data_IF_478681978699
#
_entry.id   IF_478681978699
#
_cell.length_a   1.000
_cell.length_b   1.000
_cell.length_c   1.000
_cell.angle_alpha   90.00
_cell.angle_beta   90.00
_cell.angle_gamma   90.00
#
_symmetry.space_group_name_H-M   'P 1'
#
loop_
_entity.id
_entity.type
_entity.pdbx_description
1 polymer ?
#
# COMPACT_ATOMS: atom_id res chain seq x y z
N UNK A 1 17.04 6.80 -10.27
CA UNK A 1 17.39 7.50 -9.17
C UNK A 1 16.37 7.03 -8.57
N UNK A 2 16.86 7.70 -7.18
CA UNK A 2 16.12 7.44 -5.47
C UNK A 2 14.99 8.40 -5.45
N UNK A 3 15.27 9.62 -5.99
CA UNK A 3 14.22 10.35 -6.06
C UNK A 3 12.76 10.13 -6.86
N UNK A 4 12.92 9.66 -7.78
CA UNK A 4 11.94 9.12 -8.61
C UNK A 4 11.39 7.64 -8.44
N UNK A 5 12.33 6.77 -8.14
CA UNK A 5 11.30 5.91 -7.95
C UNK A 5 10.97 5.80 -6.02
N UNK A 6 11.48 6.78 -5.32
CA UNK A 6 10.73 7.04 -4.14
C UNK A 6 8.75 7.61 -4.39
N UNK A 7 9.25 8.68 -4.99
CA UNK A 7 8.06 9.16 -6.09
C UNK A 7 6.79 8.21 -6.45
N UNK A 8 7.36 6.93 -7.42
CA UNK A 8 6.59 5.82 -8.00
C UNK A 8 6.43 5.26 -7.03
N UNK A 9 6.56 4.64 -6.26
CA UNK A 9 6.08 3.65 -4.61
C UNK A 9 5.12 4.17 -3.56
N UNK A 10 5.63 5.65 -3.39
CA UNK A 10 4.96 7.12 -2.45
C UNK A 10 3.55 7.17 -3.73
N UNK A 11 3.82 6.75 -4.32
CA UNK A 11 2.96 7.64 -5.28
C UNK A 11 1.64 6.62 -5.51
N UNK A 12 2.18 5.00 -6.02
CA UNK A 12 0.93 4.16 -5.50
C UNK A 12 0.22 3.97 -4.34
N UNK A 13 0.60 3.67 -3.48
CA UNK A 13 0.36 3.91 -2.02
C UNK A 13 -0.64 4.97 -1.69
N UNK A 14 -0.43 6.08 -2.12
CA UNK A 14 -1.10 7.64 -2.33
C UNK A 14 -2.27 7.58 -3.20
N UNK A 15 -2.26 7.03 -4.14
CA UNK A 15 -3.45 7.08 -5.81
C UNK A 15 -4.28 6.35 -4.98
N UNK A 16 -5.42 6.64 -6.03
CA UNK A 16 -6.97 6.00 -5.86
C UNK A 16 -6.77 4.79 -6.58
N UNK A 17 -5.70 4.19 -6.42
CA UNK A 17 -5.67 2.39 -7.12
C UNK A 17 -7.00 1.96 -6.76
N UNK A 18 -7.28 2.13 -5.30
CA UNK A 18 -8.83 1.05 -5.05
C UNK A 18 -10.28 1.64 -5.20
N UNK A 19 -10.03 2.58 -6.55
CA UNK A 19 -11.22 2.86 -7.53
C UNK A 19 -10.82 2.71 -9.17
N UNK A 20 -9.44 2.84 -9.39
CA UNK A 20 -9.32 3.24 -10.66
C UNK A 20 -8.08 2.32 -11.04
N UNK A 21 -8.57 1.00 -11.74
CA UNK A 21 -7.48 -0.11 -12.14
C UNK A 21 -6.58 0.96 -12.60
N UNK A 22 -6.76 1.68 -13.75
CA UNK A 22 -5.81 2.46 -14.56
C UNK A 22 -4.79 2.77 -13.79
N UNK A 23 -4.94 3.33 -12.64
CA UNK A 23 -3.92 3.10 -11.56
C UNK A 23 -2.87 2.87 -11.18
N UNK A 24 -3.10 1.16 -11.18
CA UNK A 24 -2.36 0.25 -11.12
C UNK A 24 -1.51 -0.14 -12.20
N UNK A 25 -1.99 0.41 -13.68
CA UNK A 25 -1.21 0.30 -14.25
C UNK A 25 -0.38 1.23 -14.71
N UNK A 26 -0.22 2.41 -13.98
CA UNK A 26 0.28 3.52 -14.08
C UNK A 26 1.48 3.14 -13.24
N UNK A 27 1.58 2.26 -12.17
CA UNK A 27 3.02 2.44 -11.19
C UNK A 27 3.26 0.86 -10.85
N UNK A 28 2.70 -0.61 -11.03
CA UNK A 28 2.90 -1.67 -11.42
C UNK A 28 3.29 -1.69 -13.19
N UNK A 29 4.67 -2.86 -12.99
CA UNK A 29 5.35 -3.47 -14.28
C UNK A 29 4.40 -4.81 -14.47
N UNK A 30 3.91 -4.94 -15.88
CA UNK A 30 3.01 -5.77 -16.35
C UNK A 30 3.29 -7.28 -15.66
N UNK A 31 4.31 -7.67 -15.53
CA UNK A 31 5.01 -8.67 -14.61
C UNK A 31 5.31 -8.52 -13.36
N UNK A 32 4.58 -7.85 -12.87
CA UNK A 32 5.03 -7.57 -10.84
C UNK A 32 4.54 -8.88 -10.59
N UNK A 33 5.07 -9.02 -9.05
CA UNK A 33 4.66 -9.83 -8.57
C UNK A 33 4.76 -9.58 -6.96
N UNK A 34 3.81 -9.51 -6.15
CA UNK A 34 3.74 -8.93 -4.58
C UNK A 34 3.69 -10.07 -3.79
N UNK A 35 4.85 -10.28 -2.89
CA UNK A 35 4.70 -11.65 -1.90
C UNK A 35 3.74 -10.90 -0.76
N UNK A 36 3.00 -11.42 -0.47
CA UNK A 36 2.30 -10.75 0.87
C UNK A 36 1.83 -11.00 2.20
N UNK A 37 2.35 -11.12 3.15
CA UNK A 37 1.79 -11.84 4.56
C UNK A 37 0.88 -11.04 5.23
N UNK A 38 0.22 -11.17 5.56
CA UNK A 38 -0.73 -10.85 6.36
C UNK A 38 -1.69 -11.48 7.44
N UNK A 39 -2.22 -11.03 8.48
CA UNK A 39 -3.16 -11.70 9.46
C UNK A 39 -3.66 -12.80 8.99
N UNK A 40 -4.41 -12.58 7.16
CA UNK A 40 -5.09 -14.12 7.03
C UNK A 40 -4.02 -14.93 6.06
N UNK A 41 -2.89 -14.70 6.31
CA UNK A 41 -1.77 -15.71 5.80
C UNK A 41 -0.87 -15.22 4.61
N UNK A 42 -0.43 -15.70 3.77
CA UNK A 42 0.49 -15.61 2.51
C UNK A 42 -0.45 -15.79 1.35
N UNK A 43 0.25 -15.11 0.83
CA UNK A 43 -0.52 -14.49 -0.55
C UNK A 43 -0.04 -13.82 -1.90
N UNK A 44 0.42 -14.78 -2.94
CA UNK A 44 1.49 -14.43 -3.89
C UNK A 44 0.16 -13.96 -4.82
N UNK A 45 0.54 -12.47 -5.87
CA UNK A 45 -0.49 -12.26 -6.35
C UNK A 45 0.34 -11.00 -7.31
N UNK A 46 -0.24 -11.69 -8.84
CA UNK A 46 0.43 -10.77 -10.16
C UNK A 46 -0.24 -9.75 -10.47
N UNK A 47 0.11 -8.87 -11.41
CA UNK A 47 -0.45 -7.79 -12.08
C UNK A 47 -1.96 -8.09 -12.06
N UNK A 48 -2.30 -9.76 -12.31
CA UNK A 48 -4.10 -9.56 -12.70
C UNK A 48 -4.21 -10.01 -11.38
N UNK A 49 -4.07 -9.95 -10.71
CA UNK A 49 -4.34 -10.42 -9.08
C UNK A 49 -4.69 -9.20 -8.76
N UNK A 50 -3.72 -7.89 -8.71
CA UNK A 50 -3.70 -6.86 -7.81
C UNK A 50 -5.02 -5.73 -8.51
N UNK A 51 -5.18 -6.07 -10.00
CA UNK A 51 -6.39 -5.33 -10.55
C UNK A 51 -7.43 -6.00 -10.04
N UNK A 52 -7.92 -6.97 -9.51
CA UNK A 52 -8.89 -7.61 -9.40
C UNK A 52 -9.25 -6.86 -7.95
N UNK A 53 -8.07 -7.19 -7.08
CA UNK A 53 -8.25 -6.79 -5.82
C UNK A 53 -8.70 -4.79 -6.11
N UNK A 54 -7.96 -4.41 -6.60
CA UNK A 54 -8.64 -2.94 -6.83
C UNK A 54 -9.89 -2.99 -7.25
N UNK A 55 -10.91 -3.62 -8.21
CA UNK A 55 -12.02 -3.75 -8.41
C UNK A 55 -12.41 -3.94 -6.84
N UNK A 56 -12.26 -5.09 -6.33
CA UNK A 56 -13.07 -5.57 -5.19
C UNK A 56 -12.94 -4.30 -3.90
N UNK A 57 -11.98 -3.69 -3.72
CA UNK A 57 -12.01 -2.56 -2.90
C UNK A 57 -13.00 -1.83 -3.49
N UNK A 58 -12.83 -1.12 -4.37
CA UNK A 58 -13.69 -0.22 -4.92
C UNK A 58 -15.38 -0.13 -4.41
N UNK A 59 -15.55 -1.79 -4.39
CA UNK A 59 -17.02 -1.70 -3.85
C UNK A 59 -17.12 -1.28 -2.27
N UNK A 60 -16.03 -1.54 -1.20
CA UNK A 60 -16.27 -1.83 0.30
C UNK A 60 -15.71 -0.11 0.48
N UNK A 61 -14.79 0.27 -0.61
CA UNK A 61 -14.14 1.72 0.58
C UNK A 61 -14.64 2.70 -0.14
N UNK A 62 -15.03 3.59 0.46
CA UNK A 62 -15.10 5.21 0.13
C UNK A 62 -13.77 6.21 -0.10
N UNK A 63 -13.03 5.79 0.74
CA UNK A 63 -11.49 6.41 1.09
C UNK A 63 -10.51 5.65 1.55
N UNK A 64 -9.31 6.13 1.01
CA UNK A 64 -8.36 5.26 1.52
C UNK A 64 -7.08 6.38 1.80
N UNK A 65 -6.67 6.44 2.82
CA UNK A 65 -5.56 7.33 3.35
C UNK A 65 -4.42 6.82 3.76
N UNK A 66 -3.46 6.76 3.32
CA UNK A 66 -2.20 6.50 3.70
C UNK A 66 -1.66 7.49 4.47
N UNK A 67 -0.91 7.20 5.39
CA UNK A 67 -0.20 7.98 6.81
C UNK A 67 1.16 6.94 6.50
N UNK A 68 2.35 8.06 5.87
CA UNK A 68 3.50 7.36 5.50
C UNK A 68 4.70 7.75 7.06
N UNK A 69 5.18 6.59 7.49
CA UNK A 69 6.30 6.84 8.53
C UNK A 69 7.47 6.56 8.09
N UNK A 70 8.01 6.46 6.88
CA UNK A 70 9.21 6.18 6.67
C UNK A 70 9.07 5.75 5.16
N UNK A 71 9.82 6.15 4.44
CA UNK A 71 10.56 6.05 2.73
C UNK A 71 11.92 6.34 2.30
N UNK A 72 12.01 4.83 2.20
CA UNK A 72 13.66 4.21 2.44
C UNK A 72 14.38 4.09 0.77
N UNK A 73 15.07 4.52 0.08
CA UNK A 73 16.21 3.84 -1.15
C UNK A 73 17.07 3.58 -0.81
N UNK A 74 17.19 1.99 -1.55
CA UNK A 74 18.85 1.63 -1.54
C UNK A 74 18.77 0.23 -2.51
N UNK A 75 19.79 0.32 -3.47
CA UNK A 75 20.05 0.00 -4.68
C UNK A 75 19.06 -0.59 -5.40
N UNK A 76 18.38 0.18 -6.40
CA UNK A 76 16.90 -0.01 -6.95
C UNK A 76 15.31 -0.34 -5.92
N UNK A 77 15.92 -0.79 -4.67
CA UNK A 77 14.75 -1.26 -4.00
C UNK A 77 14.50 0.01 -2.78
N UNK A 78 12.86 0.09 -2.74
CA UNK A 78 12.20 1.32 -2.29
C UNK A 78 11.46 0.49 -0.89
N UNK A 79 11.34 1.09 0.06
CA UNK A 79 11.18 0.35 1.28
C UNK A 79 10.35 1.77 1.50
N UNK A 80 8.67 1.35 2.09
CA UNK A 80 7.23 1.86 2.75
C UNK A 80 7.23 1.45 3.70
N UNK A 81 6.74 2.09 5.17
CA UNK A 81 5.98 1.85 6.16
C UNK A 81 5.07 3.07 6.23
N UNK A 82 3.67 2.39 6.45
CA UNK A 82 2.59 2.85 6.37
C UNK A 82 1.12 2.09 7.61
N UNK A 83 0.56 3.41 7.57
CA UNK A 83 -1.27 2.86 7.82
C UNK A 83 -1.67 3.48 7.17
N UNK A 84 -2.91 2.20 6.89
CA UNK A 84 -3.82 3.20 5.65
C UNK A 84 -5.05 3.30 7.03
N UNK A 85 -5.65 4.28 6.87
CA UNK A 85 -6.85 4.84 7.25
C UNK A 85 -8.10 4.54 6.30
N UNK A 86 -9.32 3.94 6.56
CA UNK A 86 -10.42 3.98 5.87
C UNK A 86 -11.80 4.68 5.74
N UNK A 87 -12.36 4.83 5.21
CA UNK A 87 -13.68 4.86 4.96
C UNK A 87 -15.16 4.09 4.17
N UNK A 88 -15.42 3.72 5.09
CA UNK A 88 -16.34 2.48 3.81
C UNK A 88 -17.59 3.05 3.09
N UNK A 89 -17.74 2.63 2.14
CA UNK A 89 -19.39 3.27 1.43
C UNK A 89 -20.12 2.76 1.99
N UNK A 90 -20.94 1.96 3.31
CA UNK A 90 -21.55 1.93 4.38
C UNK A 90 -21.59 2.93 5.44
N UNK A 91 -20.35 3.49 5.70
CA UNK A 91 -19.99 4.59 6.82
C UNK A 91 -19.25 5.63 6.43
N UNK A 92 -19.44 6.38 5.32
CA UNK A 92 -18.31 7.34 4.25
C UNK A 92 -17.92 8.54 5.16
N UNK A 93 -18.88 8.62 6.18
CA UNK A 93 -18.52 9.66 7.75
C UNK A 93 -17.64 9.34 8.32
N UNK A 94 -17.03 8.43 8.60
CA UNK A 94 -16.56 7.85 9.87
C UNK A 94 -14.83 7.04 9.02
N UNK A 95 -13.66 8.10 9.51
CA UNK A 95 -12.71 7.02 9.18
C UNK A 95 -12.09 6.12 10.16
N UNK A 96 -11.77 5.15 9.80
CA UNK A 96 -10.87 3.98 10.95
C UNK A 96 -9.47 3.86 10.12
N UNK A 97 -8.76 3.32 11.47
CA UNK A 97 -7.69 2.47 10.82
C UNK A 97 -7.58 1.28 10.35
N UNK A 98 -7.10 0.69 9.24
CA UNK A 98 -7.27 -0.43 8.68
C UNK A 98 -5.90 -1.53 9.04
N UNK A 99 -4.82 -1.10 8.80
CA UNK A 99 -3.44 -1.95 8.64
C UNK A 99 -2.28 -1.04 8.66
N UNK A 100 -1.49 -1.88 9.24
CA UNK A 100 -0.59 -1.43 9.22
C UNK A 100 0.60 -2.14 8.27
N UNK A 101 1.53 -1.60 7.61
CA UNK A 101 1.95 -2.06 6.15
C UNK A 101 3.53 -1.67 6.19
N UNK A 102 4.12 -2.88 6.33
CA UNK A 102 5.88 -2.63 5.99
C UNK A 102 6.27 -3.53 4.15
N UNK A 103 6.39 -2.71 3.27
CA UNK A 103 6.52 -3.09 2.29
C UNK A 103 8.10 -2.90 1.41
N UNK A 104 8.97 -3.66 0.67
CA UNK A 104 9.59 -3.42 -0.01
C UNK A 104 9.29 -3.60 -1.57
N UNK A 105 9.75 -2.45 -2.18
CA UNK A 105 9.82 -2.83 -3.84
C UNK A 105 11.27 -3.00 -4.42
N UNK A 106 11.18 -3.69 -5.52
CA UNK A 106 12.25 -3.82 -6.50
C UNK A 106 11.88 -2.90 -7.74
N UNK A 107 12.56 -1.93 -8.24
CA UNK A 107 11.88 -1.50 -9.54
C UNK A 107 12.68 -1.59 -10.64
N UNK A 108 11.55 -1.77 -11.64
CA UNK A 108 12.13 -2.17 -12.86
C UNK A 108 11.23 -1.39 -14.26
N UNK A 109 12.54 -1.05 -14.87
CA UNK A 109 11.66 -0.09 -16.10
C UNK A 109 10.72 1.26 -15.62
N UNK A 110 11.28 1.36 -15.17
CA UNK A 110 10.57 2.58 -14.07
C UNK A 110 9.35 2.25 -13.47
N UNK A 111 8.88 0.96 -13.22
CA UNK A 111 7.54 0.45 -12.86
C UNK A 111 7.98 -0.61 -11.51
N UNK A 112 7.16 -0.74 -10.79
CA UNK A 112 7.31 -1.75 -9.21
C UNK A 112 7.19 -2.86 -9.88
N UNK A 113 7.88 -3.76 -9.85
CA UNK A 113 8.24 -5.22 -10.15
C UNK A 113 8.80 -6.64 -9.29
N UNK A 114 8.71 -6.43 -8.27
CA UNK A 114 8.67 -6.98 -7.02
C UNK A 114 8.49 -6.68 -5.67
N UNK A 115 7.74 -6.92 -4.86
CA UNK A 115 6.70 -5.97 -3.69
C UNK A 115 7.25 -7.58 -2.27
N UNK A 116 7.35 -7.14 -1.68
CA UNK A 116 7.42 -7.93 -0.15
C UNK A 116 7.05 -7.27 0.90
N UNK A 117 5.66 -7.39 1.08
CA UNK A 117 4.73 -6.57 1.90
C UNK A 117 4.56 -8.00 3.14
N UNK A 118 4.23 -7.37 4.70
CA UNK A 118 3.53 -7.75 5.23
C UNK A 118 2.69 -6.38 6.23
N UNK A 119 1.73 -7.28 6.79
CA UNK A 119 0.48 -6.33 7.24
C UNK A 119 -0.22 -7.13 8.73
N UNK A 120 -0.49 -5.88 9.39
CA UNK A 120 -1.26 -6.36 10.51
C UNK A 120 -2.34 -5.24 10.93
N UNK A 121 -3.77 -5.98 10.82
CA UNK A 121 -4.80 -5.61 11.45
C UNK A 121 -4.50 -4.25 12.16
N UNK A 122 -4.66 -2.99 12.42
CA UNK A 122 -4.29 -2.05 12.99
C UNK A 122 -5.94 -2.28 13.98
N UNK A 123 -5.76 -1.94 15.24
CA UNK A 123 -6.54 -1.77 16.34
C UNK A 123 -6.67 -0.29 16.75
N UNK A 124 -7.78 0.02 17.83
CA UNK A 124 -8.10 1.64 17.61
C UNK A 124 -7.58 2.21 19.16
N UNK A 125 -6.41 0.70 19.61
CA UNK A 125 -5.41 1.49 20.78
C UNK A 125 -4.65 2.61 20.40
N UNK A 126 -4.80 3.07 21.37
CA UNK A 126 -3.15 4.69 21.66
C UNK A 126 -2.28 4.36 20.99
N UNK A 127 -1.79 3.35 21.83
CA UNK A 127 -0.65 2.31 21.61
C UNK A 127 -0.44 1.78 20.27
N UNK A 128 -1.53 1.18 19.79
CA UNK A 128 -1.06 0.23 18.59
C UNK A 128 -1.02 1.59 17.22
N UNK A 129 -2.04 2.76 17.63
CA UNK A 129 -2.16 3.32 16.54
C UNK A 129 -0.90 4.19 16.39
N UNK A 130 -0.14 5.16 17.59
CA UNK A 130 0.80 5.80 17.88
C UNK A 130 2.42 5.20 17.43
N UNK A 131 2.00 3.55 17.36
CA UNK A 131 3.13 2.89 16.66
C UNK A 131 3.64 2.81 15.62
N UNK A 132 2.99 3.49 14.69
CA UNK A 132 2.96 3.86 13.44
C UNK A 132 3.29 5.00 12.90
N UNK A 133 2.87 6.09 13.71
CA UNK A 133 2.29 7.52 13.38
C UNK A 133 4.61 7.92 13.06
N UNK A 134 4.44 8.75 11.99
CA UNK A 134 5.81 9.47 11.16
C UNK A 134 6.28 10.24 12.33
N UNK A 135 5.28 10.78 13.20
CA UNK A 135 5.86 11.89 14.19
C UNK A 135 6.90 11.18 15.27
N UNK A 136 6.89 9.78 15.88
CA UNK A 136 7.29 8.96 16.40
C UNK A 136 8.61 8.67 17.02
N UNK A 137 9.34 9.58 15.92
CA UNK A 137 10.83 9.01 15.77
C UNK A 137 11.43 10.41 15.69
#
# INVERSE_FOLDING_TARGET
>A
MSLTDKKLVKGFYTSNFYKDPEEVKTYLHPEAELYWNSSAGFNKMDFSDVLKMSSEMSKTFESLRAEISHLLYDKNEVTIRLTYHIKTVENPEEEIPMAHFIAIWEIKDGKMFKGYQISQAADETPENLSSFLSTNF
#
